data_IF_470355735713
#
_entry.id   IF_470355735713
#
_cell.length_a   1.000
_cell.length_b   1.000
_cell.length_c   1.000
_cell.angle_alpha   90.00
_cell.angle_beta   90.00
_cell.angle_gamma   90.00
#
_symmetry.space_group_name_H-M   'P 1'
#
loop_
_entity.id
_entity.type
_entity.pdbx_description
1 polymer ?
#
# COMPACT_ATOMS: atom_id res chain seq x y z
N UNK A 1 3.90 -11.17 -13.53
CA UNK A 1 3.99 -11.16 -12.33
C UNK A 1 3.81 -12.70 -12.12
N UNK A 2 4.30 -13.42 -10.62
CA UNK A 2 3.78 -14.66 -10.76
C UNK A 2 2.93 -14.56 -9.31
N UNK A 3 1.38 -14.56 -9.96
CA UNK A 3 0.40 -15.00 -9.07
C UNK A 3 0.53 -16.03 -8.12
N UNK A 4 1.15 -16.57 -7.71
CA UNK A 4 1.38 -17.50 -6.77
C UNK A 4 2.39 -16.41 -5.07
N UNK A 5 3.21 -15.95 -5.94
CA UNK A 5 3.84 -15.26 -4.43
C UNK A 5 2.92 -13.75 -3.83
N UNK A 6 1.75 -13.53 -4.81
CA UNK A 6 1.31 -12.66 -3.96
C UNK A 6 -0.27 -13.52 -3.23
N UNK A 7 -0.56 -14.77 -3.47
CA UNK A 7 -1.29 -15.88 -3.12
C UNK A 7 -0.42 -15.96 -1.57
N UNK A 8 0.71 -16.40 -1.81
CA UNK A 8 1.40 -16.97 -0.55
C UNK A 8 1.97 -16.01 0.82
N UNK A 9 1.03 -14.44 0.13
CA UNK A 9 1.66 -13.78 1.59
C UNK A 9 -0.57 -13.67 2.08
N UNK A 10 -1.03 -13.02 1.49
CA UNK A 10 -2.25 -12.71 1.82
C UNK A 10 -3.06 -14.10 2.01
N UNK A 11 -2.60 -15.22 2.15
CA UNK A 11 -3.50 -16.28 1.68
C UNK A 11 -3.56 -16.92 3.42
N UNK A 12 -3.41 -16.02 4.31
CA UNK A 12 -3.25 -16.83 5.35
C UNK A 12 -4.99 -16.16 6.20
N UNK A 13 -5.99 -15.46 5.60
CA UNK A 13 -7.66 -14.80 5.79
C UNK A 13 -7.69 -13.44 6.29
N UNK A 14 -8.65 -12.67 6.33
CA UNK A 14 -8.47 -11.37 6.42
C UNK A 14 -8.80 -11.27 7.82
N UNK A 15 -9.26 -12.32 8.92
CA UNK A 15 -9.06 -12.39 10.51
C UNK A 15 -7.77 -12.13 10.90
N UNK A 16 -6.67 -12.12 10.24
CA UNK A 16 -5.16 -12.41 10.53
C UNK A 16 -4.38 -11.15 10.85
N UNK A 17 -4.93 -10.30 9.54
CA UNK A 17 -4.31 -8.97 9.70
C UNK A 17 -4.94 -8.09 10.33
N UNK A 18 -6.63 -8.00 10.55
CA UNK A 18 -7.55 -7.41 11.42
C UNK A 18 -7.01 -7.57 12.98
N UNK A 19 -5.91 -8.49 13.30
CA UNK A 19 -5.50 -8.55 14.57
C UNK A 19 -4.84 -7.21 14.67
N UNK A 20 -4.00 -6.78 14.50
CA UNK A 20 -2.94 -5.65 14.40
C UNK A 20 -3.04 -4.36 13.61
N UNK A 21 -3.83 -4.92 12.30
CA UNK A 21 -4.32 -3.04 11.04
C UNK A 21 -5.23 -2.15 11.80
N UNK A 22 -6.16 -1.24 10.76
CA UNK A 22 -7.09 -0.57 11.02
C UNK A 22 -8.25 -1.43 11.07
N UNK A 23 -9.27 -0.94 11.98
CA UNK A 23 -10.15 -1.89 11.93
C UNK A 23 -11.75 -1.28 11.25
N UNK A 24 -11.52 0.16 10.92
CA UNK A 24 -12.44 1.02 10.03
C UNK A 24 -12.61 0.98 8.63
N UNK A 25 -11.24 1.09 7.76
CA UNK A 25 -10.96 0.59 6.49
C UNK A 25 -9.99 -0.54 6.43
N UNK A 26 -9.95 -1.28 6.87
CA UNK A 26 -9.13 -2.18 6.83
C UNK A 26 -7.77 -2.32 5.53
N UNK A 27 -7.19 -1.12 6.18
CA UNK A 27 -6.03 -0.53 5.49
C UNK A 27 -4.65 -1.05 5.30
N UNK A 28 -4.07 -2.22 5.09
CA UNK A 28 -2.88 -2.14 4.77
C UNK A 28 -1.69 -2.16 4.17
N UNK A 29 -1.99 -0.41 4.24
CA UNK A 29 -0.76 0.93 3.91
C UNK A 29 -0.14 1.63 4.70
N UNK A 30 0.69 2.21 4.80
CA UNK A 30 1.26 3.27 5.93
C UNK A 30 0.16 4.47 6.16
N UNK A 31 -0.11 4.71 7.43
CA UNK A 31 -0.86 5.55 7.89
C UNK A 31 -0.26 7.21 7.91
N UNK A 32 -0.64 8.08 7.93
CA UNK A 32 -0.01 9.50 8.24
C UNK A 32 -0.24 10.18 9.13
N UNK A 33 0.69 10.15 10.23
CA UNK A 33 1.03 10.46 11.61
C UNK A 33 1.46 12.31 11.57
N UNK A 34 0.31 12.89 12.20
CA UNK A 34 -0.14 14.52 12.46
C UNK A 34 0.49 14.62 13.86
N UNK A 35 0.47 13.43 14.94
CA UNK A 35 0.84 13.52 16.12
C UNK A 35 1.20 11.91 16.71
N UNK A 36 2.45 11.75 17.22
CA UNK A 36 3.11 10.75 17.28
C UNK A 36 2.23 9.34 18.18
N UNK A 37 0.92 10.65 19.02
CA UNK A 37 0.05 8.97 20.03
C UNK A 37 -1.61 8.98 19.15
N UNK A 38 -1.30 9.24 18.05
CA UNK A 38 -2.47 9.08 17.05
C UNK A 38 -2.67 7.39 16.83
N UNK A 39 -4.05 7.03 16.95
CA UNK A 39 -4.55 5.68 16.65
C UNK A 39 -4.40 5.40 15.24
N UNK A 40 -4.05 4.16 15.13
CA UNK A 40 -4.14 3.71 13.76
C UNK A 40 -4.83 3.88 12.86
N UNK A 41 -6.52 3.82 13.08
CA UNK A 41 -7.96 4.11 12.43
C UNK A 41 -7.30 5.60 12.14
N UNK A 42 -7.03 6.66 13.24
CA UNK A 42 -6.51 7.92 12.61
C UNK A 42 -5.66 8.49 11.30
N UNK A 43 -4.50 8.10 11.80
CA UNK A 43 -3.55 7.42 10.35
C UNK A 43 -3.84 7.03 9.16
N UNK A 44 -4.41 6.00 9.42
CA UNK A 44 -4.69 5.52 7.89
C UNK A 44 -6.06 6.51 7.02
N UNK A 45 -6.89 6.69 8.14
CA UNK A 45 -7.96 7.99 7.85
C UNK A 45 -7.07 9.08 7.25
N UNK A 46 -5.62 9.68 7.58
CA UNK A 46 -5.32 10.98 7.09
C UNK A 46 -4.56 10.50 5.90
N UNK A 47 -3.85 9.23 5.73
CA UNK A 47 -3.65 8.78 4.28
C UNK A 47 -3.98 8.39 3.45
N UNK A 48 -5.74 7.76 3.56
CA UNK A 48 -6.80 8.11 2.79
C UNK A 48 -7.61 9.10 2.36
N UNK A 49 -7.31 10.54 3.14
CA UNK A 49 -7.81 11.98 2.97
C UNK A 49 -6.63 12.54 1.76
N UNK A 50 -5.42 12.46 2.36
CA UNK A 50 -4.31 12.84 1.23
C UNK A 50 -4.41 12.15 0.00
N UNK A 51 -4.83 11.13 -0.23
CA UNK A 51 -5.03 10.07 -1.65
C UNK A 51 -6.34 10.68 -2.03
N UNK A 52 -7.47 10.74 -1.68
CA UNK A 52 -8.28 11.37 -2.03
C UNK A 52 -8.72 12.85 -2.86
N UNK A 53 -7.57 13.70 -1.81
CA UNK A 53 -7.32 15.36 -2.18
C UNK A 53 -6.41 15.40 -3.30
N UNK A 54 -5.47 14.58 -3.36
CA UNK A 54 -4.33 14.92 -4.34
C UNK A 54 -4.68 14.46 -5.23
N UNK A 55 -6.12 13.70 -5.28
CA UNK A 55 -6.63 13.39 -6.97
C UNK A 55 -7.69 14.79 -7.38
N UNK A 56 -7.83 15.41 -6.95
CA UNK A 56 -8.98 16.35 -6.71
C UNK A 56 -10.19 15.75 -7.35
N UNK A 57 -10.69 14.42 -6.86
CA UNK A 57 -12.23 14.38 -7.85
C UNK A 57 -13.63 15.34 -7.23
N UNK A 58 -14.18 15.15 -8.36
CA UNK A 58 -15.39 15.83 -8.50
C UNK A 58 -16.62 15.21 -8.62
N UNK A 59 -17.39 14.98 -7.78
CA UNK A 59 -18.46 14.53 -7.20
C UNK A 59 -19.01 13.83 -9.09
N UNK A 60 -19.31 12.71 -9.33
CA UNK A 60 -19.86 12.15 -10.97
C UNK A 60 -18.94 11.75 -11.02
N UNK A 61 -17.57 11.84 -11.11
CA UNK A 61 -16.25 11.58 -11.44
C UNK A 61 -16.11 10.12 -11.13
N UNK A 62 -14.93 9.02 -11.18
CA UNK A 62 -14.91 7.74 -10.87
C UNK A 62 -13.45 7.37 -10.64
N UNK A 63 -13.51 7.32 -9.39
CA UNK A 63 -11.84 6.50 -9.32
C UNK A 63 -11.53 5.23 -9.32
N UNK A 64 -10.18 4.99 -10.34
CA UNK A 64 -9.94 3.06 -10.21
C UNK A 64 -8.97 3.07 -9.13
N UNK A 65 -8.79 1.76 -8.39
CA UNK A 65 -8.27 1.59 -7.47
C UNK A 65 -7.64 0.40 -7.60
N UNK A 66 -6.50 0.13 -8.35
CA UNK A 66 -5.48 -1.24 -8.51
C UNK A 66 -4.81 -1.59 -7.34
N UNK A 67 -5.07 -2.64 -6.76
CA UNK A 67 -4.74 -2.87 -5.10
C UNK A 67 -5.52 -2.77 -4.53
N UNK A 68 -6.68 -2.84 -4.75
CA UNK A 68 -7.44 -1.85 -3.29
C UNK A 68 -7.89 -2.77 -1.83
N UNK A 69 -6.93 -4.01 -2.00
CA UNK A 69 -7.26 -4.60 -0.75
C UNK A 69 -8.57 -5.22 -0.14
N UNK A 70 -9.08 -4.73 0.80
CA UNK A 70 -9.75 -4.96 1.71
C UNK A 70 -11.19 -3.58 1.48
N UNK A 71 -10.85 -3.35 0.38
CA UNK A 71 -11.90 -2.07 0.04
C UNK A 71 -11.58 -0.58 0.31
N UNK A 72 -10.67 -0.47 1.64
CA UNK A 72 -10.56 0.78 2.36
C UNK A 72 -10.43 2.38 1.56
N UNK A 73 -9.93 2.31 0.25
CA UNK A 73 -9.78 3.45 -0.36
C UNK A 73 -11.23 3.45 -1.32
N UNK A 74 -11.53 2.66 -1.71
CA UNK A 74 -13.44 2.52 -2.55
C UNK A 74 -14.34 2.83 -1.39
N UNK A 75 -14.34 2.53 -0.15
CA UNK A 75 -15.04 2.59 0.72
C UNK A 75 -14.69 4.29 1.08
N UNK A 76 -13.68 4.38 1.33
CA UNK A 76 -13.63 6.51 1.47
C UNK A 76 -14.03 6.96 0.27
N UNK A 77 -13.21 6.75 -0.73
CA UNK A 77 -13.86 7.42 -1.66
C UNK A 77 -15.27 7.11 -2.16
N UNK A 78 -15.75 6.13 -2.35
CA UNK A 78 -16.98 5.46 -2.56
C UNK A 78 -18.34 6.40 -2.05
N UNK A 79 -18.10 6.65 -0.42
CA UNK A 79 -18.97 7.93 0.05
C UNK A 79 -19.19 9.58 -0.45
N UNK A 80 -17.68 9.57 -1.45
CA UNK A 80 -17.82 10.65 -1.64
C UNK A 80 -18.08 11.68 -2.96
N UNK A 81 -17.35 10.41 -3.80
CA UNK A 81 -17.50 10.75 -5.31
C UNK A 81 -17.81 9.72 -6.20
N UNK A 82 -18.78 9.17 -6.60
CA UNK A 82 -18.95 8.20 -7.58
C UNK A 82 -20.59 8.26 -8.73
N UNK A 83 -20.44 8.31 -10.05
CA UNK A 83 -21.04 7.85 -10.79
C UNK A 83 -20.82 6.47 -11.76
N UNK A 84 -20.87 5.23 -11.22
CA UNK A 84 -20.13 3.95 -11.99
C UNK A 84 -20.45 3.57 -13.11
N UNK A 85 -21.07 4.75 -13.87
CA UNK A 85 -21.61 4.58 -15.70
C UNK A 85 -20.65 4.99 -16.52
N UNK A 86 -19.59 5.68 -16.26
CA UNK A 86 -18.41 6.77 -17.09
C UNK A 86 -17.11 6.24 -17.32
N UNK A 87 -16.29 6.68 -18.20
CA UNK A 87 -14.61 6.63 -18.17
C UNK A 87 -14.42 6.83 -16.86
N UNK A 88 -13.31 6.72 -15.55
CA UNK A 88 -12.98 7.28 -15.04
C UNK A 88 -11.96 8.52 -14.91
N UNK A 89 -11.57 9.33 -13.93
CA UNK A 89 -10.79 10.36 -13.85
C UNK A 89 -10.29 10.46 -12.89
N UNK A 90 -9.83 9.39 -11.75
CA UNK A 90 -8.82 9.66 -10.84
C UNK A 90 -8.38 8.19 -10.36
N UNK A 91 -6.83 7.58 -10.34
CA UNK A 91 -6.55 6.06 -10.50
C UNK A 91 -5.88 6.31 -8.96
N UNK A 92 -5.76 5.59 -8.24
CA UNK A 92 -4.71 5.34 -7.11
C UNK A 92 -4.17 3.23 -7.96
N UNK A 93 -2.89 3.56 -7.69
CA UNK A 93 -2.25 2.12 -7.75
C UNK A 93 -1.39 1.98 -6.05
N UNK A 94 -1.41 0.98 -5.82
CA UNK A 94 -0.99 0.40 -4.96
C UNK A 94 0.20 -0.62 -5.14
N UNK A 95 1.49 -0.21 -5.71
CA UNK A 95 2.81 -1.09 -6.06
C UNK A 95 3.56 -1.33 -5.56
N UNK A 96 3.58 -3.03 -5.10
CA UNK A 96 5.12 -3.49 -4.19
C UNK A 96 6.04 -4.19 -5.66
N UNK A 97 5.66 -4.22 -6.46
CA UNK A 97 6.47 -4.58 -7.91
C UNK A 97 6.25 -4.00 -8.66
N UNK A 98 7.89 -3.65 -9.48
CA UNK A 98 7.75 -2.67 -10.71
C UNK A 98 7.26 -3.40 -12.11
N UNK A 99 6.36 -3.26 -12.26
CA UNK A 99 6.16 -3.63 -14.21
C UNK A 99 6.00 -2.93 -15.03
N UNK A 100 7.34 -2.66 -16.23
CA UNK A 100 6.96 -1.86 -17.74
C UNK A 100 5.63 -1.38 -17.84
N UNK A 101 4.54 -2.64 -18.20
CA UNK A 101 3.38 -2.35 -18.64
C UNK A 101 2.30 -1.24 -17.77
N UNK A 102 2.48 -1.17 -16.44
CA UNK A 102 1.52 -0.58 -15.79
C UNK A 102 1.13 1.57 -16.02
N UNK A 103 2.28 1.67 -16.65
CA UNK A 103 2.04 3.00 -16.79
C UNK A 103 0.91 3.38 -18.31
N UNK A 104 1.56 2.85 -19.48
CA UNK A 104 0.90 2.94 -20.85
C UNK A 104 -0.58 2.08 -20.54
N UNK A 105 -0.94 1.02 -19.47
CA UNK A 105 -2.30 0.56 -18.96
C UNK A 105 -2.87 1.61 -18.39
N UNK A 106 -2.22 2.83 -17.58
CA UNK A 106 -2.80 3.59 -16.65
C UNK A 106 -3.45 5.00 -17.63
N UNK A 107 -2.35 5.14 -19.02
CA UNK A 107 -2.86 6.31 -19.78
C UNK A 107 -3.89 5.70 -20.40
N UNK A 108 -4.08 4.58 -20.67
CA UNK A 108 -5.25 4.37 -21.39
C UNK A 108 -6.50 4.20 -21.04
N UNK A 109 -6.63 3.83 -19.35
CA UNK A 109 -7.61 4.11 -18.70
C UNK A 109 -8.16 5.11 -18.38
N UNK A 110 -7.23 6.58 -18.41
CA UNK A 110 -7.39 7.34 -17.68
C UNK A 110 -8.05 8.51 -18.62
N UNK A 111 -8.85 9.30 -18.38
CA UNK A 111 -9.73 10.74 -19.17
C UNK A 111 -8.31 11.91 -19.16
N UNK A 112 -8.34 12.37 -20.26
CA UNK A 112 -7.64 13.18 -20.32
C UNK A 112 -7.79 14.56 -19.10
N UNK A 113 -6.27 14.94 -18.47
CA UNK A 113 -6.69 15.72 -17.13
C UNK A 113 -7.06 14.93 -16.01
N UNK A 114 -6.89 13.60 -16.10
CA UNK A 114 -6.82 12.56 -14.70
C UNK A 114 -6.00 12.84 -14.22
N UNK A 115 -5.90 11.97 -12.71
CA UNK A 115 -5.04 12.43 -12.08
C UNK A 115 -4.30 10.89 -11.42
N UNK A 116 -3.23 10.56 -11.47
CA UNK A 116 -2.69 9.24 -10.73
C UNK A 116 -2.04 9.44 -9.30
N UNK A 117 -2.60 8.87 -8.38
CA UNK A 117 -1.36 9.13 -6.90
C UNK A 117 -1.32 7.12 -7.18
N UNK A 118 0.36 7.56 -6.70
CA UNK A 118 1.17 5.85 -6.76
C UNK A 118 1.49 5.90 -5.28
N UNK A 119 1.00 4.70 -4.48
CA UNK A 119 1.62 4.47 -2.77
C UNK A 119 2.55 3.37 -3.48
N UNK A 120 3.82 3.48 -2.85
CA UNK A 120 5.16 2.70 -3.61
C UNK A 120 5.80 2.66 -1.82
N UNK A 121 6.52 1.14 -1.86
CA UNK A 121 7.59 0.78 -1.13
C UNK A 121 9.17 1.13 -2.23
N UNK A 122 9.81 2.05 -2.35
CA UNK A 122 10.19 2.11 -3.03
C UNK A 122 11.71 2.41 -2.26
N UNK A 123 13.09 1.52 -3.01
CA UNK A 123 13.84 1.70 -2.72
C UNK A 123 14.99 2.61 -3.60
N UNK A 124 16.25 2.78 -2.96
CA UNK A 124 17.26 4.13 -3.73
C UNK A 124 18.28 3.15 -4.28
N UNK A 125 18.03 1.86 -4.07
CA UNK A 125 19.23 0.71 -5.10
C UNK A 125 18.70 -0.31 -4.96
N UNK A 126 18.56 -0.66 -6.56
CA UNK A 126 18.04 -2.13 -7.01
C UNK A 126 18.22 -3.41 -6.03
N UNK A 127 17.62 -4.14 -6.19
CA UNK A 127 18.03 -5.63 -5.32
C UNK A 127 18.92 -5.69 -3.96
N UNK A 128 18.37 -4.55 -3.48
CA UNK A 128 18.94 -4.35 -1.43
C UNK A 128 17.79 -5.30 -0.86
N UNK A 129 17.49 -6.55 -1.36
CA UNK A 129 16.80 -6.88 -0.31
C UNK A 129 17.61 -8.08 0.32
N UNK A 130 17.19 -8.99 1.56
CA UNK A 130 17.93 -9.47 2.30
C UNK A 130 17.38 -10.88 1.47
N UNK A 131 18.51 -12.39 2.20
CA UNK A 131 18.33 -13.16 1.32
C UNK A 131 17.40 -13.90 2.33
N UNK A 132 17.22 -13.29 3.94
CA UNK A 132 16.14 -13.91 4.82
C UNK A 132 14.58 -13.53 4.48
N UNK A 133 14.67 -11.86 3.96
CA UNK A 133 13.46 -11.45 3.22
C UNK A 133 12.92 -11.95 2.20
N UNK A 134 13.61 -12.42 1.46
CA UNK A 134 13.54 -12.91 0.10
C UNK A 134 13.16 -14.65 0.33
N UNK A 135 13.71 -15.19 1.64
CA UNK A 135 12.67 -16.37 1.36
C UNK A 135 11.76 -16.81 2.42
N UNK A 136 11.26 -15.39 3.32
CA UNK A 136 10.44 -15.78 4.35
C UNK A 136 9.11 -14.62 3.77
N UNK A 137 9.25 -14.06 3.29
CA UNK A 137 8.54 -12.57 2.86
C UNK A 137 7.74 -12.51 1.45
N UNK A 138 8.71 -12.23 0.58
CA UNK A 138 8.24 -12.22 -0.83
C UNK A 138 9.32 -13.00 -1.80
N UNK A 139 8.85 -14.31 -1.94
CA UNK A 139 9.23 -15.64 -2.41
C UNK A 139 9.27 -15.02 -4.10
N UNK A 140 10.24 -15.24 -4.72
CA UNK A 140 10.87 -15.05 -5.89
C UNK A 140 11.76 -13.83 -6.06
N UNK A 141 11.66 -13.28 -7.38
CA UNK A 141 12.62 -12.84 -8.35
C UNK A 141 12.06 -11.11 -8.19
N UNK A 142 11.72 -11.05 -7.10
CA UNK A 142 10.93 -9.35 -6.16
C UNK A 142 12.61 -8.69 -6.25
N UNK A 143 12.35 -7.72 -7.30
CA UNK A 143 13.80 -6.07 -7.22
C UNK A 143 12.29 -5.22 -6.46
N UNK A 144 13.43 -4.17 -5.60
CA UNK A 144 12.08 -3.04 -5.06
C UNK A 144 12.17 -2.42 -6.52
N UNK A 145 11.08 -1.57 -6.29
CA UNK A 145 10.45 -0.49 -7.37
C UNK A 145 11.60 0.92 -6.79
N UNK A 146 12.32 1.41 -7.77
CA UNK A 146 13.40 2.89 -7.29
C UNK A 146 12.37 3.84 -7.85
N UNK A 147 12.52 5.00 -7.41
CA UNK A 147 11.56 6.42 -7.94
C UNK A 147 12.11 6.06 -9.47
N UNK A 148 13.75 6.48 -9.71
CA UNK A 148 14.19 7.39 -10.78
C UNK A 148 13.18 6.05 -11.59
N UNK A 149 13.02 4.78 -11.56
CA UNK A 149 12.30 3.99 -12.67
C UNK A 149 10.98 3.98 -12.90
N UNK A 150 10.21 4.74 -11.74
CA UNK A 150 9.31 4.81 -11.59
C UNK A 150 8.77 6.77 -12.69
N UNK A 151 9.66 7.51 -12.19
CA UNK A 151 9.32 8.68 -12.63
C UNK A 151 9.41 8.73 -14.00
N UNK A 152 10.83 8.21 -14.74
CA UNK A 152 11.08 7.75 -16.49
C UNK A 152 10.25 7.28 -16.93
N UNK A 153 9.46 6.17 -16.18
CA UNK A 153 8.61 5.33 -17.11
C UNK A 153 7.16 6.23 -17.11
N UNK A 154 6.51 7.00 -16.38
CA UNK A 154 5.38 8.03 -16.16
C UNK A 154 5.32 9.17 -17.00
N UNK A 155 7.59 9.68 -17.13
CA UNK A 155 7.30 10.87 -18.09
C UNK A 155 7.48 10.32 -19.49
N UNK A 156 7.98 9.30 -19.59
CA UNK A 156 8.00 8.62 -21.39
C UNK A 156 6.75 8.40 -21.41
N UNK A 157 5.64 8.18 -20.84
CA UNK A 157 3.98 8.04 -21.32
C UNK A 157 3.67 9.03 -21.17
N UNK A 158 4.04 10.57 -21.10
CA UNK A 158 3.54 12.13 -21.21
C UNK A 158 2.70 12.05 -19.78
N UNK A 159 2.70 11.26 -19.16
CA UNK A 159 2.06 11.78 -17.37
C UNK A 159 3.16 13.35 -17.06
N UNK A 160 2.54 14.43 -16.30
CA UNK A 160 3.24 15.05 -15.57
C UNK A 160 3.54 14.75 -14.12
N UNK A 161 4.74 14.97 -13.44
CA UNK A 161 4.74 14.41 -12.02
C UNK A 161 4.31 16.04 -11.30
N UNK A 162 3.31 15.87 -10.52
CA UNK A 162 2.99 16.91 -9.68
C UNK A 162 3.88 17.14 -8.15
N UNK A 163 3.94 16.23 -7.44
CA UNK A 163 4.57 15.99 -6.26
C UNK A 163 5.14 14.70 -6.48
N UNK A 164 6.13 14.45 -5.07
CA UNK A 164 7.09 13.34 -4.44
C UNK A 164 6.79 13.34 -3.20
N UNK A 165 6.64 12.73 -2.46
CA UNK A 165 6.66 13.08 -0.95
C UNK A 165 7.07 11.74 -0.38
N UNK A 166 8.13 11.85 0.31
CA UNK A 166 8.89 10.96 0.95
C UNK A 166 8.43 10.28 2.38
N UNK A 167 7.36 9.30 2.79
CA UNK A 167 6.48 9.47 4.01
C UNK A 167 7.45 8.37 4.94
N UNK A 168 8.77 7.86 4.70
CA UNK A 168 9.19 6.80 5.21
C UNK A 168 9.13 6.99 7.40
N UNK A 169 9.00 8.38 7.60
CA UNK A 169 8.79 8.21 8.79
C UNK A 169 7.51 7.87 9.55
N UNK A 170 6.45 7.79 8.83
CA UNK A 170 5.21 7.66 8.86
C UNK A 170 4.80 6.15 8.89
N UNK A 171 5.93 5.65 7.74
CA UNK A 171 5.96 4.23 7.24
C UNK A 171 6.66 3.17 8.83
N UNK A 172 7.36 4.22 9.69
CA UNK A 172 8.07 3.37 10.69
C UNK A 172 7.25 3.31 11.94
N UNK A 173 6.20 3.94 12.22
CA UNK A 173 5.54 4.65 13.43
C UNK A 173 4.72 3.73 13.03
N UNK A 174 3.76 3.38 11.83
CA UNK A 174 2.51 2.23 11.42
C UNK A 174 3.12 1.18 11.65
N UNK A 175 4.43 0.93 11.31
CA UNK A 175 5.21 -0.22 11.36
C UNK A 175 5.04 -0.80 13.11
N UNK A 176 6.08 0.40 13.82
CA UNK A 176 5.97 0.26 15.02
C UNK A 176 4.53 -0.15 16.04
N UNK A 177 3.28 0.23 15.85
CA UNK A 177 2.03 0.44 16.58
C UNK A 177 1.38 -1.02 15.82
N UNK A 178 1.55 -1.10 14.52
CA UNK A 178 0.95 -2.67 14.08
C UNK A 178 1.44 -3.97 15.00
N UNK A 179 3.26 -3.36 15.18
CA UNK A 179 4.07 -4.49 16.52
C UNK A 179 3.29 -4.39 16.99
N UNK A 180 3.32 -3.50 18.18
CA UNK A 180 2.18 -3.22 19.43
C UNK A 180 0.99 -4.21 19.69
N UNK A 181 0.61 -3.71 18.35
CA UNK A 181 -0.81 -4.21 18.10
C UNK A 181 -0.68 -6.03 17.88
N UNK A 182 -0.10 -6.63 17.34
CA UNK A 182 0.49 -8.15 17.41
C UNK A 182 0.73 -9.09 18.24
N UNK A 183 1.44 -7.78 19.46
CA UNK A 183 2.34 -8.19 20.66
C UNK A 183 0.95 -8.25 21.34
N UNK A 184 -0.03 -7.81 21.36
CA UNK A 184 -0.98 -7.53 22.31
C UNK A 184 -1.94 -8.67 22.23
N UNK A 185 -2.07 -8.56 20.28
CA UNK A 185 -2.70 -9.73 20.15
C UNK A 185 -2.29 -11.04 20.07
N UNK A 186 -1.24 -11.37 21.08
CA UNK A 186 -0.37 -12.92 20.72
C UNK A 186 -0.65 -13.88 20.95
N UNK A 187 -1.70 -14.46 21.94
CA UNK A 187 -2.16 -15.50 22.55
C UNK A 187 -3.14 -15.46 21.35
N UNK A 188 -4.14 -14.80 20.89
CA UNK A 188 -5.46 -15.03 19.92
C UNK A 188 -4.55 -15.24 18.30
N UNK A 189 -3.52 -14.91 18.42
CA UNK A 189 -2.83 -15.21 17.03
C UNK A 189 -2.23 -16.52 16.30
N UNK A 190 -1.85 -16.76 18.07
CA UNK A 190 -0.64 -18.15 18.47
C UNK A 190 -2.13 -19.21 18.46
N UNK A 191 -3.22 -18.84 18.78
CA UNK A 191 -4.27 -20.34 19.01
C UNK A 191 -5.00 -20.10 17.49
N UNK A 192 -4.81 -19.00 16.46
CA UNK A 192 -5.31 -18.95 15.70
C UNK A 192 -4.74 -19.63 14.24
N UNK A 193 -3.46 -19.14 14.21
CA UNK A 193 -2.39 -19.36 13.15
C UNK A 193 -1.38 -19.94 13.39
N UNK A 194 -0.99 -20.18 14.63
CA UNK A 194 0.08 -20.90 15.00
C UNK A 194 1.32 -20.27 15.48
N UNK A 195 2.64 -20.79 16.46
CA UNK A 195 3.60 -20.00 16.74
C UNK A 195 4.82 -19.71 15.93
N UNK A 196 4.54 -20.24 14.95
CA UNK A 196 5.72 -20.01 13.90
C UNK A 196 4.96 -18.37 13.10
N UNK A 197 3.64 -18.50 12.59
CA UNK A 197 3.25 -17.50 11.74
C UNK A 197 3.57 -16.36 13.17
N UNK A 198 3.39 -16.51 13.96
CA UNK A 198 3.30 -15.19 14.37
C UNK A 198 4.82 -14.52 15.22
N UNK A 199 5.83 -15.82 15.15
CA UNK A 199 7.30 -15.59 15.21
C UNK A 199 7.97 -14.36 13.96
N UNK A 200 7.30 -15.33 12.89
CA UNK A 200 7.84 -14.87 11.23
C UNK A 200 7.17 -13.18 11.13
N UNK A 201 5.78 -13.38 11.91
CA UNK A 201 5.54 -11.95 11.17
C UNK A 201 5.89 -10.72 12.38
N UNK A 202 6.04 -11.22 13.87
CA UNK A 202 6.94 -10.46 14.77
C UNK A 202 8.15 -10.29 14.39
N UNK A 203 9.12 -10.71 13.87
CA UNK A 203 10.41 -10.78 12.84
C UNK A 203 10.30 -9.48 11.67
N UNK A 204 8.84 -9.61 10.92
CA UNK A 204 8.55 -8.97 9.99
C UNK A 204 8.47 -7.56 10.47
N UNK A 205 7.32 -7.12 11.62
CA UNK A 205 7.20 -5.86 12.15
C UNK A 205 8.03 -5.05 12.99
N UNK A 206 8.53 -5.99 13.88
CA UNK A 206 10.05 -5.39 14.50
C UNK A 206 11.15 -5.37 13.42
N UNK A 207 11.42 -5.80 12.71
CA UNK A 207 12.78 -6.23 11.81
C UNK A 207 12.90 -5.19 10.83
N UNK A 208 12.10 -4.19 10.34
CA UNK A 208 11.56 -3.67 9.11
C UNK A 208 12.84 -2.51 9.27
N UNK A 209 13.51 -1.99 8.86
CA UNK A 209 14.55 -1.08 8.78
C UNK A 209 14.02 -0.74 7.08
N UNK A 210 13.32 0.28 7.00
CA UNK A 210 13.10 1.06 5.83
C UNK A 210 14.56 1.62 4.75
N UNK A 211 15.43 1.77 5.80
CA UNK A 211 17.22 2.11 5.27
C UNK A 211 18.00 1.34 4.30
N UNK A 212 17.09 -0.09 3.39
CA UNK A 212 18.04 -0.51 2.81
C UNK A 212 17.37 -0.29 1.20
#
# INVERSE_FOLDING_TARGET
MNSKAIGDHYSRGDDFYLTYIDKRYRFYSHGLFKYPDESIEEVSEHKLESMFSSLELKPGQRLLDIGGGWGGVTQYCGARAFDQRQEPLGLIMLLSTGSPSVSQTTKDLLKPGGRVYLDVSAAVTKFAVSSWARQYIWSGTHSFITVQDVMAEFLYHGFEVIEVVHETKDYELTMLEWTKRLDAAKDEVIAGWGEETYRVFRLVLWGWDPCI
#
